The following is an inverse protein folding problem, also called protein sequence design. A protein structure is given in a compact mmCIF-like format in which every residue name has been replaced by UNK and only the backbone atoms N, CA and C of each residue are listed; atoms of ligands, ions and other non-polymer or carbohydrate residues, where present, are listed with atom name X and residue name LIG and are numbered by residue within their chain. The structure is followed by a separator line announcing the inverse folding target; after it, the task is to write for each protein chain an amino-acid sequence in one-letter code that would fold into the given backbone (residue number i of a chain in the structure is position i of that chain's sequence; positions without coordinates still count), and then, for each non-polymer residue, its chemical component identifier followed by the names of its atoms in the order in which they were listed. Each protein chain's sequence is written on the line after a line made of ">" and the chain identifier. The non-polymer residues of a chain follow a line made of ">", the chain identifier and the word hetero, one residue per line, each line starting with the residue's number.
data_IF_299313971026
#
_entry.id   IF_299313971026
#
_cell.length_a   1.000
_cell.length_b   1.000
_cell.length_c   1.000
_cell.angle_alpha   90.00
_cell.angle_beta   90.00
_cell.angle_gamma   90.00
#
_symmetry.space_group_name_H-M   'P 1'
#
loop_
_entity.id
_entity.type
_entity.pdbx_description
1 polymer ?
#
# COMPACT_ATOMS: atom_id res chain seq x y z
N UNK A 1 -8.79 -16.72 -49.18
CA UNK A 1 -9.28 -15.14 -49.64
C UNK A 1 -9.32 -14.56 -47.88
N UNK A 2 -9.01 -13.48 -48.08
CA UNK A 2 -9.27 -12.52 -47.16
C UNK A 2 -10.76 -12.36 -46.33
N UNK A 3 -11.83 -12.92 -47.78
CA UNK A 3 -13.70 -12.58 -47.11
C UNK A 3 -13.78 -13.77 -46.70
N UNK A 4 -13.41 -15.14 -47.40
CA UNK A 4 -13.63 -16.52 -46.25
C UNK A 4 -13.25 -16.78 -44.87
N UNK A 5 -12.02 -16.28 -44.48
CA UNK A 5 -11.42 -15.99 -42.73
C UNK A 5 -12.32 -15.00 -42.63
N UNK A 6 -12.82 -13.96 -42.51
CA UNK A 6 -13.87 -13.04 -42.61
C UNK A 6 -15.08 -13.66 -42.08
N UNK A 7 -15.54 -14.76 -42.89
CA UNK A 7 -16.68 -15.24 -43.12
C UNK A 7 -16.45 -15.66 -41.53
N UNK A 8 -15.49 -16.54 -41.22
CA UNK A 8 -15.51 -17.97 -40.80
C UNK A 8 -15.68 -16.97 -38.89
N UNK A 9 -14.54 -16.44 -39.03
CA UNK A 9 -14.65 -15.41 -37.48
C UNK A 9 -16.00 -14.83 -37.61
N UNK A 10 -16.68 -14.48 -38.83
CA UNK A 10 -18.43 -14.10 -38.09
C UNK A 10 -19.09 -14.93 -37.42
N UNK A 11 -18.95 -16.01 -38.43
CA UNK A 11 -19.71 -17.74 -37.69
C UNK A 11 -19.14 -18.00 -36.37
N UNK A 12 -18.05 -18.05 -36.37
CA UNK A 12 -17.63 -18.73 -35.10
C UNK A 12 -17.82 -17.89 -33.76
N UNK A 13 -18.41 -16.15 -34.07
CA UNK A 13 -18.42 -14.81 -33.03
C UNK A 13 -19.99 -15.13 -32.72
N UNK A 14 -20.55 -15.93 -33.73
CA UNK A 14 -22.14 -16.30 -33.24
C UNK A 14 -22.47 -17.51 -32.49
N UNK A 15 -21.54 -18.89 -32.86
CA UNK A 15 -21.67 -19.99 -32.40
C UNK A 15 -21.68 -19.87 -30.67
N UNK A 16 -22.53 -20.71 -29.98
CA UNK A 16 -23.22 -20.71 -28.45
C UNK A 16 -22.07 -21.19 -27.59
N UNK A 17 -21.06 -22.06 -28.41
CA UNK A 17 -20.28 -22.69 -27.53
C UNK A 17 -18.80 -22.39 -27.61
N UNK A 18 -18.65 -21.17 -28.80
CA UNK A 18 -17.08 -20.08 -28.49
C UNK A 18 -17.66 -19.06 -28.05
N UNK A 19 -18.74 -18.66 -28.03
CA UNK A 19 -19.17 -17.39 -27.50
C UNK A 19 -18.64 -16.92 -26.17
N UNK A 20 -18.01 -15.98 -25.11
CA UNK A 20 -17.72 -16.15 -23.94
C UNK A 20 -17.48 -14.39 -23.68
N UNK A 21 -18.21 -14.12 -22.41
CA UNK A 21 -18.25 -12.74 -22.04
C UNK A 21 -16.98 -12.25 -21.97
N UNK A 22 -16.42 -10.79 -22.13
CA UNK A 22 -15.00 -10.83 -21.19
C UNK A 22 -15.16 -11.04 -19.31
N UNK A 23 -16.50 -11.00 -18.80
CA UNK A 23 -16.72 -11.46 -17.88
C UNK A 23 -16.75 -12.67 -17.37
N UNK A 24 -16.57 -13.29 -18.48
CA UNK A 24 -16.08 -14.73 -17.96
C UNK A 24 -14.77 -14.94 -17.89
N UNK A 25 -13.86 -14.03 -18.33
CA UNK A 25 -12.27 -14.13 -17.81
C UNK A 25 -11.95 -13.87 -16.59
N UNK A 26 -10.94 -14.59 -16.10
CA UNK A 26 -9.87 -13.68 -14.37
C UNK A 26 -11.01 -14.14 -13.20
N UNK A 27 -12.13 -15.39 -13.70
CA UNK A 27 -12.96 -14.87 -12.38
C UNK A 27 -11.94 -15.62 -11.15
N UNK A 28 -11.32 -16.40 -11.31
CA UNK A 28 -10.77 -17.34 -10.28
C UNK A 28 -9.35 -16.54 -10.20
N UNK A 29 -9.55 -15.87 -8.99
CA UNK A 29 -8.59 -14.53 -8.50
C UNK A 29 -7.35 -15.33 -7.14
N UNK A 30 -7.71 -16.82 -7.05
CA UNK A 30 -6.78 -17.41 -6.43
C UNK A 30 -5.86 -18.01 -7.64
N UNK A 31 -6.07 -18.02 -8.54
CA UNK A 31 -5.24 -18.84 -9.57
C UNK A 31 -4.57 -17.66 -10.02
N UNK A 32 -3.18 -18.19 -10.25
CA UNK A 32 -2.10 -17.48 -11.37
C UNK A 32 -1.46 -18.22 -13.01
N UNK A 33 -1.71 -17.85 -13.56
CA UNK A 33 -1.18 -18.20 -14.96
C UNK A 33 -0.01 -18.07 -15.29
N UNK A 34 1.01 -19.39 -15.69
CA UNK A 34 2.62 -18.82 -15.87
C UNK A 34 2.96 -19.88 -17.29
N UNK A 35 4.10 -19.65 -17.56
CA UNK A 35 4.47 -20.25 -18.69
C UNK A 35 4.27 -21.47 -19.82
N UNK A 36 4.24 -22.53 -18.29
CA UNK A 36 4.04 -23.89 -17.98
C UNK A 36 2.63 -24.52 -17.24
N UNK A 37 2.05 -23.65 -17.33
CA UNK A 37 0.38 -23.80 -16.70
C UNK A 37 -0.12 -22.85 -15.71
N UNK A 38 -1.29 -23.17 -14.97
CA UNK A 38 -2.06 -22.10 -14.23
C UNK A 38 -1.18 -22.92 -12.68
N UNK A 39 -1.20 -22.03 -11.72
CA UNK A 39 -0.92 -22.20 -10.09
C UNK A 39 -2.12 -21.89 -9.67
N UNK A 40 -2.66 -22.79 -8.80
CA UNK A 40 -3.20 -22.50 -7.60
C UNK A 40 -2.44 -22.04 -6.16
N UNK A 41 -2.81 -21.08 -5.92
CA UNK A 41 -1.92 -20.42 -4.49
C UNK A 41 -2.52 -21.05 -3.49
N UNK A 42 -3.55 -21.36 -3.53
CA UNK A 42 -4.03 -22.30 -1.97
C UNK A 42 -3.11 -23.24 -1.63
N UNK A 43 -3.61 -24.09 -2.63
CA UNK A 43 -2.20 -25.61 -2.57
C UNK A 43 -0.92 -25.42 -3.17
N UNK A 44 0.06 -24.76 -4.06
CA UNK A 44 1.22 -24.49 -4.71
C UNK A 44 0.79 -25.88 -6.03
N UNK A 45 -0.20 -26.20 -5.73
CA UNK A 45 -0.15 -27.09 -7.39
C UNK A 45 -0.05 -26.33 -8.65
N UNK A 46 0.70 -27.03 -9.42
CA UNK A 46 0.60 -26.58 -11.11
C UNK A 46 -0.58 -28.05 -11.44
N UNK A 47 -1.28 -26.94 -11.71
CA UNK A 47 -2.72 -27.52 -12.87
C UNK A 47 -2.31 -27.26 -14.06
N UNK A 48 -2.48 -28.16 -15.30
CA UNK A 48 -2.52 -28.45 -16.36
C UNK A 48 -3.21 -27.06 -17.47
N UNK A 49 -2.38 -26.83 -18.65
CA UNK A 49 -3.26 -25.65 -19.34
C UNK A 49 -4.42 -26.14 -19.96
N UNK A 50 -5.42 -26.03 -18.74
CA UNK A 50 -6.93 -26.19 -18.89
C UNK A 50 -7.50 -24.96 -20.22
N UNK A 51 -8.03 -25.09 -21.14
CA UNK A 51 -8.43 -23.62 -22.13
C UNK A 51 -10.00 -23.38 -21.16
N UNK A 52 -10.54 -23.71 -20.53
CA UNK A 52 -11.85 -23.74 -19.85
C UNK A 52 -11.27 -22.52 -18.46
N UNK A 53 -10.60 -22.98 -18.29
CA UNK A 53 -10.35 -21.43 -17.20
C UNK A 53 -10.18 -20.11 -17.52
N UNK A 54 -10.34 -19.64 -18.74
CA UNK A 54 -10.16 -18.69 -19.35
C UNK A 54 -9.52 -17.46 -18.27
N UNK A 55 -8.28 -17.89 -18.28
CA UNK A 55 -7.27 -16.57 -17.87
C UNK A 55 -6.64 -15.97 -18.90
N UNK A 56 -6.66 -14.56 -18.87
CA UNK A 56 -6.37 -13.63 -19.86
C UNK A 56 -4.68 -13.17 -19.29
N UNK A 57 -4.57 -13.21 -18.73
CA UNK A 57 -2.88 -12.70 -18.16
C UNK A 57 -2.01 -13.80 -18.15
N UNK A 58 -1.06 -13.88 -17.94
CA UNK A 58 0.23 -14.62 -18.34
C UNK A 58 1.54 -14.02 -17.11
N UNK A 59 1.65 -14.37 -16.05
CA UNK A 59 3.38 -14.25 -15.37
C UNK A 59 4.58 -14.77 -16.30
N UNK A 60 5.67 -14.34 -16.52
CA UNK A 60 6.29 -14.83 -17.44
C UNK A 60 7.70 -15.21 -16.79
N UNK A 61 7.10 -16.56 -16.46
CA UNK A 61 8.01 -17.53 -15.76
C UNK A 61 7.50 -18.92 -15.45
N UNK A 62 8.39 -19.82 -15.09
CA UNK A 62 7.58 -21.34 -15.20
C UNK A 62 7.38 -21.45 -13.86
N UNK A 63 6.56 -22.22 -13.12
CA UNK A 63 6.68 -22.76 -11.82
C UNK A 63 7.14 -24.45 -12.14
N UNK A 64 8.14 -24.06 -11.28
CA UNK A 64 8.60 -25.53 -10.43
C UNK A 64 8.82 -25.12 -8.80
N UNK A 65 7.96 -26.32 -8.61
CA UNK A 65 8.03 -26.82 -7.01
C UNK A 65 9.34 -27.18 -6.41
N UNK A 66 10.44 -27.72 -7.35
CA UNK A 66 12.06 -27.63 -6.48
C UNK A 66 12.90 -26.56 -7.42
N UNK A 67 12.31 -25.42 -7.61
CA UNK A 67 13.28 -24.18 -8.10
C UNK A 67 14.06 -23.72 -7.06
N UNK A 68 15.56 -23.27 -7.43
CA UNK A 68 16.22 -23.02 -6.35
C UNK A 68 16.46 -21.42 -6.32
N UNK A 69 16.64 -20.49 -5.74
CA UNK A 69 17.14 -19.20 -5.60
C UNK A 69 17.97 -19.05 -5.07
N UNK A 70 19.21 -19.49 -4.50
CA UNK A 70 20.47 -19.25 -3.70
C UNK A 70 20.48 -17.49 -4.21
N UNK A 71 21.16 -16.94 -5.26
CA UNK A 71 21.39 -15.48 -5.00
C UNK A 71 20.14 -14.37 -4.64
N UNK A 72 18.93 -14.84 -5.19
CA UNK A 72 17.93 -14.09 -4.68
C UNK A 72 18.04 -14.18 -3.00
N UNK A 73 17.42 -15.30 -2.24
CA UNK A 73 17.56 -15.76 -1.13
C UNK A 73 18.65 -14.78 -0.39
N UNK A 74 20.02 -14.71 -0.43
CA UNK A 74 21.18 -14.06 -0.21
C UNK A 74 20.75 -12.56 -0.20
N UNK A 75 20.48 -12.35 -1.34
CA UNK A 75 20.26 -10.74 -1.63
C UNK A 75 19.05 -10.33 -0.41
N UNK A 76 17.68 -11.12 -0.27
CA UNK A 76 16.76 -10.82 0.99
C UNK A 76 16.87 -10.74 2.17
N UNK A 77 17.96 -11.89 2.60
CA UNK A 77 19.06 -11.89 3.45
C UNK A 77 19.53 -10.26 4.50
N UNK A 78 20.35 -9.78 3.17
CA UNK A 78 21.04 -9.01 3.19
C UNK A 78 20.47 -7.63 3.38
N UNK A 79 19.13 -7.37 2.72
CA UNK A 79 18.16 -6.45 2.31
C UNK A 79 17.67 -6.30 3.53
N UNK A 80 17.45 -7.45 4.59
CA UNK A 80 16.34 -7.51 5.80
C UNK A 80 17.00 -7.40 6.72
N UNK A 81 18.52 -7.47 6.71
CA UNK A 81 19.18 -7.67 7.77
C UNK A 81 19.64 -9.22 8.66
N UNK A 82 19.25 -10.30 7.44
CA UNK A 82 18.88 -11.27 8.17
C UNK A 82 17.99 -11.56 8.89
N UNK A 83 17.12 -10.73 9.05
CA UNK A 83 15.66 -10.58 10.11
C UNK A 83 14.50 -11.81 9.43
N UNK A 84 14.76 -12.62 10.20
CA UNK A 84 13.78 -13.84 9.73
C UNK A 84 12.36 -13.74 9.97
N UNK A 85 11.40 -13.18 10.89
CA UNK A 85 10.45 -12.52 10.89
C UNK A 85 9.71 -11.37 9.87
N UNK A 86 10.68 -10.75 9.53
CA UNK A 86 10.45 -9.35 8.84
C UNK A 86 10.37 -10.12 7.27
N UNK A 87 11.56 -11.17 6.97
CA UNK A 87 11.91 -11.56 5.29
C UNK A 87 10.34 -12.11 5.43
N UNK A 88 9.98 -13.17 6.34
CA UNK A 88 8.24 -14.32 6.09
C UNK A 88 7.36 -13.49 6.05
N UNK A 89 7.51 -12.23 6.76
CA UNK A 89 5.72 -11.58 6.43
C UNK A 89 6.16 -10.50 5.34
N UNK A 90 7.33 -10.33 4.54
CA UNK A 90 7.21 -9.56 3.17
C UNK A 90 7.20 -10.31 2.43
N UNK A 91 7.62 -11.49 2.32
CA UNK A 91 7.40 -13.00 1.53
C UNK A 91 5.77 -13.35 2.00
N UNK A 92 5.14 -13.30 2.81
CA UNK A 92 3.12 -13.51 2.76
C UNK A 92 2.87 -11.98 2.00
N UNK A 93 3.11 -11.00 2.30
CA UNK A 93 2.96 -9.42 1.60
C UNK A 93 3.15 -9.46 -0.09
N UNK A 94 4.06 -10.33 -0.09
CA UNK A 94 4.38 -10.49 -2.29
C UNK A 94 3.72 -11.32 -2.64
N UNK A 95 3.29 -12.46 -1.48
CA UNK A 95 2.93 -13.66 -2.08
C UNK A 95 1.26 -13.51 -2.15
N UNK A 96 0.55 -12.42 -0.68
CA UNK A 96 -0.55 -12.23 -0.92
C UNK A 96 -1.15 -10.99 -2.17
N UNK A 97 0.43 -10.18 -2.88
CA UNK A 97 -0.38 -9.58 -3.79
C UNK A 97 -0.14 -10.14 -5.39
N UNK A 98 0.09 -11.55 -5.55
CA UNK A 98 -0.33 -12.73 -6.46
C UNK A 98 -1.67 -12.68 -6.72
N UNK A 99 -2.39 -12.74 -5.51
CA UNK A 99 -4.27 -13.18 -5.53
C UNK A 99 -3.99 -11.87 -5.72
N UNK A 100 -5.72 -12.24 -6.49
CA UNK A 100 -6.60 -11.09 -6.48
C UNK A 100 -7.27 -10.43 -5.41
N UNK A 101 -7.41 -11.11 -3.87
CA UNK A 101 -7.59 -10.55 -2.96
C UNK A 101 -7.81 -8.98 -2.10
N UNK A 102 -7.78 -8.50 -1.76
CA UNK A 102 -7.92 -7.62 -1.18
C UNK A 102 -8.36 -7.47 0.21
N UNK A 103 -8.55 -8.39 0.62
CA UNK A 103 -9.41 -8.97 2.44
C UNK A 103 -8.29 -8.18 3.55
N UNK A 104 -7.14 -7.97 3.50
CA UNK A 104 -6.01 -6.98 3.85
C UNK A 104 -6.63 -5.51 4.13
N UNK A 105 -7.07 -5.01 2.88
CA UNK A 105 -7.26 -3.48 2.93
C UNK A 105 -5.76 -2.99 3.33
N UNK A 106 -4.81 -2.94 2.69
CA UNK A 106 -3.31 -2.83 3.14
C UNK A 106 -2.81 -2.38 1.74
N UNK A 107 -1.58 -1.16 2.40
CA UNK A 107 -0.80 -0.45 1.04
C UNK A 107 0.75 -1.06 2.12
N UNK A 108 1.23 -1.25 1.07
CA UNK A 108 2.96 -1.62 1.39
C UNK A 108 3.57 -0.89 1.04
N UNK A 109 4.25 0.44 1.97
CA UNK A 109 5.28 1.30 1.59
C UNK A 109 6.83 0.80 1.89
N UNK A 110 7.69 0.32 0.99
CA UNK A 110 8.80 0.18 1.43
C UNK A 110 9.57 1.71 1.56
N UNK A 111 10.27 2.11 2.46
CA UNK A 111 10.89 3.03 3.18
C UNK A 111 12.66 2.73 3.72
N UNK A 112 13.10 3.87 3.26
CA UNK A 112 14.54 3.76 3.12
C UNK A 112 15.65 4.49 1.93
N UNK A 113 16.76 4.49 2.97
CA UNK A 113 17.32 5.96 2.73
C UNK A 113 18.28 6.06 1.17
N UNK A 114 18.25 5.12 0.35
CA UNK A 114 18.68 4.72 -0.91
C UNK A 114 19.48 3.62 -0.91
N UNK A 115 20.12 3.04 -2.30
CA UNK A 115 20.83 2.13 -1.88
C UNK A 115 20.96 0.81 -1.14
N UNK A 116 19.64 0.51 -1.04
CA UNK A 116 18.85 -0.25 -0.15
C UNK A 116 18.07 -1.64 -0.65
N UNK A 117 18.42 -1.62 -2.45
CA UNK A 117 18.01 -3.37 -2.81
C UNK A 117 16.12 -2.91 -3.07
N UNK A 118 15.46 -1.94 -2.78
CA UNK A 118 14.21 -1.96 -3.30
C UNK A 118 14.26 -1.51 -4.11
N UNK A 119 14.54 -0.74 -5.10
CA UNK A 119 14.50 -1.07 -6.75
C UNK A 119 14.02 -2.22 -7.17
N UNK A 120 15.72 -3.12 -6.92
CA UNK A 120 16.28 -4.30 -7.75
C UNK A 120 14.99 -5.27 -6.94
N UNK A 121 14.30 -5.46 -6.29
CA UNK A 121 13.63 -6.24 -5.30
C UNK A 121 12.16 -6.37 -6.41
N UNK A 122 11.94 -4.81 -6.09
CA UNK A 122 10.16 -4.37 -6.68
C UNK A 122 10.13 -4.62 -8.64
N UNK A 123 11.56 -4.50 -8.85
CA UNK A 123 11.54 -4.22 -10.53
C UNK A 123 11.74 -6.39 -10.86
N UNK A 124 12.46 -7.04 -10.06
CA UNK A 124 12.33 -8.69 -10.78
C UNK A 124 10.88 -8.90 -10.36
N UNK A 125 10.44 -8.39 -8.91
CA UNK A 125 9.07 -9.22 -9.19
C UNK A 125 8.28 -8.67 -10.27
N UNK A 126 7.67 -7.28 -10.50
CA UNK A 126 7.07 -6.95 -11.49
C UNK A 126 7.63 -7.88 -13.08
N UNK A 127 8.71 -7.69 -13.40
CA UNK A 127 9.14 -8.86 -14.21
C UNK A 127 8.38 -9.94 -14.58
N UNK A 128 8.57 -10.67 -13.32
CA UNK A 128 8.07 -11.69 -13.11
C UNK A 128 6.50 -12.15 -13.62
N UNK A 129 5.67 -11.13 -12.73
CA UNK A 129 4.23 -10.97 -12.65
C UNK A 129 3.82 -10.47 -14.02
N UNK A 130 4.48 -9.74 -14.97
CA UNK A 130 4.05 -9.18 -16.06
C UNK A 130 2.73 -8.72 -16.16
N UNK A 131 1.86 -9.71 -16.75
CA UNK A 131 0.37 -8.64 -16.87
C UNK A 131 -0.25 -9.08 -15.91
N UNK A 132 0.51 -9.55 -14.45
CA UNK A 132 -0.66 -9.08 -13.58
C UNK A 132 0.52 -7.93 -12.49
N UNK A 133 1.16 -7.15 -13.20
CA UNK A 133 1.70 -6.02 -12.60
C UNK A 133 1.49 -5.07 -13.36
N UNK A 134 1.43 -4.08 -12.70
CA UNK A 134 1.70 -2.22 -12.94
C UNK A 134 2.81 -1.56 -12.78
N UNK A 135 3.39 -0.50 -12.97
CA UNK A 135 3.96 0.32 -12.71
C UNK A 135 2.81 1.84 -12.80
N UNK A 136 2.92 2.65 -11.62
CA UNK A 136 1.62 4.04 -11.94
C UNK A 136 2.69 4.93 -11.00
N UNK A 137 1.97 6.23 -11.39
CA UNK A 137 2.28 6.91 -10.75
C UNK A 137 1.99 7.81 -9.48
N UNK A 138 3.28 7.89 -8.43
CA UNK A 138 2.96 7.77 -7.14
C UNK A 138 1.80 9.48 -7.29
N UNK A 139 2.05 10.03 -7.94
CA UNK A 139 1.22 11.37 -7.87
C UNK A 139 -0.23 11.70 -8.32
N UNK A 140 -0.88 10.33 -8.34
CA UNK A 140 -2.29 9.76 -8.62
C UNK A 140 -2.32 9.72 -6.82
N UNK A 141 -2.17 8.88 -6.18
CA UNK A 141 -2.43 8.99 -4.74
C UNK A 141 -2.37 10.27 -3.76
N UNK A 142 -1.54 11.38 -4.48
CA UNK A 142 -1.69 12.57 -3.75
C UNK A 142 -2.46 13.25 -3.63
N UNK A 143 -2.89 14.75 -2.56
CA UNK A 143 -3.72 14.86 -2.52
C UNK A 143 -3.90 16.18 -3.75
N UNK A 144 -2.90 16.53 -4.58
CA UNK A 144 -2.98 17.77 -5.61
C UNK A 144 -3.75 17.70 -6.53
N UNK A 145 -4.57 18.51 -6.49
CA UNK A 145 -5.38 18.06 -7.91
C UNK A 145 -5.08 18.04 -9.35
N UNK A 146 -4.95 16.53 -9.52
CA UNK A 146 -4.69 16.29 -10.79
C UNK A 146 -6.33 16.39 -11.35
N UNK A 147 -6.82 16.65 -12.69
CA UNK A 147 -7.91 16.82 -13.43
C UNK A 147 -8.27 15.69 -13.07
N UNK A 148 -9.55 14.92 -12.82
CA UNK A 148 -10.67 13.94 -12.49
C UNK A 148 -10.27 12.86 -13.25
N UNK A 149 -10.16 13.51 -14.74
CA UNK A 149 -9.77 12.67 -15.71
C UNK A 149 -8.24 11.43 -15.12
N UNK A 150 -7.61 11.99 -15.38
CA UNK A 150 -6.13 11.48 -15.56
C UNK A 150 -6.08 10.76 -14.06
N UNK A 151 -6.94 10.70 -13.12
CA UNK A 151 -7.21 9.82 -12.24
C UNK A 151 -8.20 8.72 -12.59
N UNK A 152 -8.62 8.88 -13.05
CA UNK A 152 -9.84 7.66 -13.62
C UNK A 152 -8.88 6.94 -14.47
N UNK A 153 -8.16 7.27 -15.71
CA UNK A 153 -7.41 6.88 -16.52
C UNK A 153 -6.51 5.98 -15.35
N UNK A 154 -5.61 6.52 -14.53
CA UNK A 154 -4.51 5.78 -13.88
C UNK A 154 -5.41 4.51 -13.08
N UNK A 155 -6.94 5.21 -12.32
CA UNK A 155 -7.43 4.02 -12.18
C UNK A 155 -7.75 2.70 -12.77
N UNK A 156 -8.31 3.06 -14.05
CA UNK A 156 -9.00 2.04 -14.82
C UNK A 156 -7.58 1.13 -15.52
N UNK A 157 -6.18 2.03 -16.02
CA UNK A 157 -5.24 0.58 -16.25
C UNK A 157 -4.52 -0.15 -14.65
N UNK A 158 -5.35 -0.19 -13.69
CA UNK A 158 -5.40 -0.94 -13.01
C UNK A 158 -6.48 -1.89 -13.07
N UNK A 159 -7.17 -2.19 -13.60
CA UNK A 159 -8.42 -3.22 -13.47
C UNK A 159 -7.57 -4.84 -14.20
N UNK A 160 -7.85 -5.73 -13.23
CA UNK A 160 -6.83 -6.95 -13.36
C UNK A 160 -5.58 -6.90 -12.87
N UNK A 161 -5.33 -5.71 -12.75
CA UNK A 161 -3.91 -5.76 -12.06
C UNK A 161 -3.88 -6.12 -10.87
N UNK A 162 -3.07 -7.22 -9.92
CA UNK A 162 -2.63 -7.95 -8.82
C UNK A 162 -1.36 -6.72 -7.71
N UNK A 163 -0.69 -6.89 -8.60
CA UNK A 163 0.61 -5.66 -8.32
C UNK A 163 0.69 -4.31 -8.61
N UNK A 164 0.39 -3.73 -7.96
CA UNK A 164 0.99 -1.89 -8.30
C UNK A 164 1.96 -1.34 -7.69
N UNK A 165 2.89 -0.86 -8.73
CA UNK A 165 4.37 -0.49 -7.98
C UNK A 165 3.63 0.84 -8.09
N UNK A 166 4.66 2.27 -7.40
CA UNK A 166 4.30 3.75 -7.49
C UNK A 166 5.34 3.56 -6.67
N UNK A 167 6.58 4.58 -7.65
CA UNK A 167 8.46 4.68 -7.10
C UNK A 167 7.85 6.63 -7.01
N UNK A 168 8.15 7.06 -6.12
CA UNK A 168 8.33 8.60 -5.54
C UNK A 168 9.39 9.00 -6.41
N UNK A 169 9.21 10.59 -6.86
CA UNK A 169 10.16 11.39 -7.70
C UNK A 169 10.67 12.33 -6.87
N UNK A 170 9.82 13.04 -6.01
CA UNK A 170 9.75 13.83 -5.27
C UNK A 170 9.87 13.94 -3.37
N UNK A 171 10.12 15.22 -3.05
CA UNK A 171 9.68 15.14 -1.74
C UNK A 171 9.16 15.55 -1.45
N UNK A 172 8.58 15.77 -0.28
CA UNK A 172 7.76 16.72 0.43
C UNK A 172 5.76 16.78 -0.43
N UNK A 173 5.56 15.35 -0.58
CA UNK A 173 4.19 15.42 -0.80
C UNK A 173 3.45 14.85 0.08
N UNK A 174 1.97 14.64 -0.29
CA UNK A 174 1.31 14.58 0.80
C UNK A 174 -0.39 13.11 -0.08
N UNK A 175 -0.26 12.55 0.99
CA UNK A 175 -1.35 11.83 0.45
C UNK A 175 -3.03 12.32 0.83
N UNK A 176 -3.13 11.56 -0.62
CA UNK A 176 -5.14 11.76 -0.29
C UNK A 176 -5.95 10.93 -0.03
N UNK A 177 -5.90 10.84 1.76
CA UNK A 177 -6.44 9.55 2.22
C UNK A 177 -7.35 8.90 1.95
N UNK A 178 -8.72 9.77 1.32
CA UNK A 178 -9.93 9.77 0.95
C UNK A 178 -9.23 8.74 -0.61
N UNK A 179 -8.45 9.17 -1.76
CA UNK A 179 -7.86 8.20 -2.37
C UNK A 179 -7.36 6.96 -1.72
N UNK A 180 -6.41 6.72 -1.37
CA UNK A 180 -6.56 5.65 -0.64
C UNK A 180 -7.35 4.62 0.19
N UNK A 181 -7.85 5.44 0.74
CA UNK A 181 -9.37 4.54 1.49
C UNK A 181 -10.27 4.31 0.40
N UNK A 182 -10.54 4.59 -0.67
CA UNK A 182 -10.68 4.57 -1.87
C UNK A 182 -10.19 3.00 -2.66
N UNK A 183 -8.97 3.35 -2.81
CA UNK A 183 -8.60 2.15 -3.74
C UNK A 183 -7.93 1.00 -3.05
N UNK A 184 -8.07 0.67 -1.49
CA UNK A 184 -7.67 -0.28 -0.44
C UNK A 184 -9.11 -0.82 -0.10
N UNK A 185 -10.07 0.19 -0.04
CA UNK A 185 -11.39 -0.68 0.58
C UNK A 185 -12.13 -2.16 -0.22
N UNK A 186 -11.53 -2.45 -1.39
CA UNK A 186 -12.63 -3.54 -2.03
C UNK A 186 -13.89 -2.65 -2.65
N UNK A 187 -14.33 -1.55 -2.59
CA UNK A 187 -15.30 -1.29 -3.42
C UNK A 187 -15.41 -0.96 -4.84
N UNK A 188 -16.37 -1.41 -5.81
CA UNK A 188 -16.11 -0.74 -6.63
C UNK A 188 -15.21 0.83 -7.35
N UNK A 189 -14.69 0.33 -8.65
CA UNK A 189 -13.83 1.80 -8.62
C UNK A 189 -14.79 1.65 -10.34
N UNK A 190 -14.60 3.20 -10.24
CA UNK A 190 -14.58 4.29 -11.97
C UNK A 190 -13.32 4.34 -12.25
N UNK A 191 -13.36 3.80 -13.40
CA UNK A 191 -11.91 3.91 -14.04
C UNK A 191 -12.56 4.67 -15.66
N UNK A 192 -11.65 4.69 -16.58
CA UNK A 192 -11.90 5.12 -17.85
C UNK A 192 -10.48 4.85 -18.29
N UNK A 193 -10.34 4.64 -20.16
CA UNK A 193 -9.83 4.37 -20.90
C UNK A 193 -9.49 5.85 -21.76
N UNK A 194 -8.09 6.37 -22.68
CA UNK A 194 -8.22 6.87 -23.37
C UNK A 194 -9.44 6.82 -24.50
N UNK A 195 -10.12 7.90 -24.89
CA UNK A 195 -10.94 7.80 -26.09
C UNK A 195 -11.90 6.84 -26.04
N UNK A 196 -12.42 6.02 -24.54
CA UNK A 196 -13.51 4.97 -24.14
C UNK A 196 -14.32 5.58 -23.04
N UNK A 197 -15.63 4.89 -23.10
CA UNK A 197 -16.44 5.46 -22.13
C UNK A 197 -16.22 4.81 -20.62
N UNK A 198 -16.46 5.35 -19.72
CA UNK A 198 -15.72 5.20 -18.09
C UNK A 198 -16.52 3.85 -18.14
N UNK A 199 -15.90 3.08 -17.20
CA UNK A 199 -16.49 1.96 -16.83
C UNK A 199 -16.14 1.45 -15.14
N UNK A 200 -16.74 0.32 -14.59
CA UNK A 200 -16.82 0.02 -13.19
C UNK A 200 -16.19 -1.63 -13.05
N UNK A 201 -15.17 -1.82 -12.02
CA UNK A 201 -14.44 -2.95 -11.71
C UNK A 201 -14.51 -2.60 -10.11
N UNK A 202 -14.15 -4.17 -9.69
CA UNK A 202 -13.53 -4.49 -8.31
C UNK A 202 -12.06 -4.68 -8.62
N UNK A 203 -11.48 -3.83 -7.25
CA UNK A 203 -10.01 -3.79 -6.94
C UNK A 203 -9.25 -5.07 -7.09
N UNK A 204 -8.43 -5.52 -7.85
CA UNK A 204 -7.18 -6.84 -7.35
C UNK A 204 -5.98 -6.33 -6.77
N UNK A 205 -5.83 -5.10 -7.34
CA UNK A 205 -4.41 -5.02 -7.04
C UNK A 205 -4.19 -4.68 -5.77
N UNK A 206 -2.86 -4.64 -5.43
CA UNK A 206 -2.13 -4.27 -4.06
C UNK A 206 -1.36 -3.41 -3.91
N UNK A 207 -1.30 -1.72 -3.46
CA UNK A 207 -0.70 -0.82 -3.88
C UNK A 207 1.06 -1.30 -3.11
N UNK A 208 1.82 -1.07 -4.05
CA UNK A 208 3.31 -0.87 -2.63
C UNK A 208 3.82 0.27 -3.45
N UNK A 209 4.21 1.10 -2.64
CA UNK A 209 5.05 2.02 -2.68
C UNK A 209 6.60 2.16 -2.56
N UNK A 210 7.60 2.31 -3.18
CA UNK A 210 8.70 2.60 -3.21
C UNK A 210 9.32 4.03 -2.87
N UNK A 211 9.66 4.43 -1.83
CA UNK A 211 10.00 6.02 -1.50
C UNK A 211 11.35 5.75 -0.45
N UNK A 212 12.05 7.37 -0.76
CA UNK A 212 13.17 7.66 0.13
C UNK A 212 12.38 8.71 1.07
N UNK A 213 11.50 8.82 1.16
CA UNK A 213 10.57 10.07 2.34
C UNK A 213 9.38 9.79 2.33
N UNK A 214 8.75 9.58 3.51
CA UNK A 214 7.87 9.06 3.63
C UNK A 214 6.76 10.65 3.70
N UNK A 215 5.31 10.22 3.41
CA UNK A 215 4.27 11.64 2.75
C UNK A 215 3.79 11.75 4.14
N UNK A 216 3.86 13.37 4.10
CA UNK A 216 3.27 13.63 4.87
C UNK A 216 1.02 13.31 4.95
N UNK A 217 0.71 12.85 6.04
CA UNK A 217 -0.78 12.62 6.10
C UNK A 217 -1.17 13.09 7.46
N UNK A 218 -2.13 14.37 6.77
CA UNK A 218 -2.95 15.04 7.99
C UNK A 218 -3.83 14.77 8.74
N UNK A 219 -4.76 13.63 8.10
CA UNK A 219 -5.69 13.13 9.49
C UNK A 219 -5.35 11.88 10.16
N UNK A 220 -5.29 11.89 10.91
CA UNK A 220 -4.89 10.93 12.13
C UNK A 220 -6.62 9.76 12.24
N UNK A 221 -7.13 9.78 10.94
CA UNK A 221 -8.11 8.67 11.15
C UNK A 221 -7.67 7.20 11.06
N UNK A 222 -8.38 6.36 12.34
CA UNK A 222 -8.18 5.04 12.58
C UNK A 222 -7.87 4.23 11.12
N UNK A 223 -9.00 5.14 10.40
CA UNK A 223 -9.33 4.17 8.90
C UNK A 223 -8.45 4.28 7.80
N UNK A 224 -6.90 5.35 7.94
CA UNK A 224 -6.35 5.61 6.97
C UNK A 224 -5.22 4.79 7.71
N UNK A 225 -4.98 4.79 8.79
CA UNK A 225 -3.56 4.18 9.71
C UNK A 225 -3.45 2.62 9.61
N UNK A 226 -4.22 2.20 9.96
CA UNK A 226 -4.93 1.07 9.25
C UNK A 226 -4.39 0.36 8.49
N UNK A 227 -4.46 1.15 7.16
CA UNK A 227 -4.34 0.27 6.17
C UNK A 227 -2.87 0.33 5.54
N UNK A 228 -2.37 1.20 5.87
CA UNK A 228 -0.66 1.78 6.06
C UNK A 228 0.44 0.59 6.77
N UNK A 229 1.27 -0.18 6.14
CA UNK A 229 2.52 -1.28 6.86
C UNK A 229 3.94 -0.33 6.04
N UNK A 230 4.66 0.25 7.18
CA UNK A 230 5.69 0.47 6.52
C UNK A 230 6.53 -0.70 6.52
N UNK A 231 7.70 -1.31 5.20
CA UNK A 231 8.38 -1.74 5.37
C UNK A 231 10.09 -1.11 4.84
N UNK A 232 10.52 -1.45 6.27
CA UNK A 232 11.45 -0.90 6.66
C UNK A 232 12.79 -1.08 5.84
N UNK A 233 13.33 -0.51 5.07
CA UNK A 233 14.63 -0.95 4.25
C UNK A 233 16.10 -0.42 4.73
N UNK A 234 16.47 -0.77 6.20
CA UNK A 234 17.34 -0.21 6.74
C UNK A 234 19.02 -0.39 6.55
N UNK A 235 19.30 -1.50 5.48
CA UNK A 235 20.32 -2.10 4.62
C UNK A 235 20.79 -0.76 3.92
N UNK A 236 22.01 -0.01 3.90
CA UNK A 236 22.83 0.48 3.11
C UNK A 236 24.21 -0.41 1.95
N UNK A 237 24.06 -0.19 0.40
CA UNK A 237 25.34 -0.98 -0.28
C UNK A 237 25.73 -0.20 -0.40
N UNK A 238 27.24 -0.22 -0.35
CA UNK A 238 28.15 0.95 -0.92
C UNK A 238 29.02 0.31 -1.10
N UNK A 239 30.03 0.93 -2.16
CA UNK A 239 31.62 0.31 -2.63
C UNK A 239 31.80 -1.24 -3.11
N UNK A 240 32.63 -1.78 -1.98
CA UNK A 240 32.10 -3.17 -3.04
C UNK A 240 31.27 -3.80 -2.75
N UNK A 241 30.15 -4.04 -1.81
CA UNK A 241 28.80 -4.36 -1.59
C UNK A 241 28.01 -4.11 -2.51
N UNK A 242 28.38 -3.50 -3.74
CA UNK A 242 27.47 -3.05 -4.86
C UNK A 242 27.90 -3.86 -5.96
N UNK A 243 26.51 -5.25 -6.08
CA UNK A 243 26.86 -5.88 -7.41
C UNK A 243 25.94 -5.43 -8.61
N UNK A 244 26.79 -5.01 -9.55
CA UNK A 244 26.13 -4.24 -10.62
C UNK A 244 25.58 -5.21 -11.60
N UNK A 245 25.50 -6.56 -11.66
CA UNK A 245 25.24 -7.50 -11.85
C UNK A 245 23.81 -8.50 -11.56
N UNK A 246 23.74 -7.82 -10.32
CA UNK A 246 22.82 -8.46 -9.42
C UNK A 246 21.37 -9.14 -10.38
N UNK A 247 20.98 -7.54 -10.78
CA UNK A 247 19.60 -8.12 -11.56
C UNK A 247 19.40 -9.30 -12.68
N UNK A 248 20.69 -9.14 -13.18
CA UNK A 248 20.55 -9.74 -14.42
C UNK A 248 20.95 -11.17 -14.05
N UNK A 249 21.58 -11.61 -12.69
CA UNK A 249 21.78 -13.15 -12.03
C UNK A 249 20.36 -13.60 -11.10
N UNK A 250 19.54 -12.61 -10.79
CA UNK A 250 18.27 -12.31 -10.66
C UNK A 250 17.37 -12.98 -11.28
N UNK A 251 17.37 -12.28 -12.83
CA UNK A 251 16.84 -13.15 -13.75
C UNK A 251 16.83 -14.38 -14.24
N UNK A 252 18.23 -15.20 -13.97
CA UNK A 252 18.24 -16.14 -13.96
C UNK A 252 17.65 -17.60 -12.96
N UNK A 253 17.61 -16.51 -11.89
CA UNK A 253 16.52 -17.53 -10.70
C UNK A 253 15.11 -17.32 -10.68
N UNK A 254 14.80 -16.59 -11.56
CA UNK A 254 12.93 -16.04 -12.01
C UNK A 254 12.13 -17.16 -11.04
N UNK A 255 12.37 -18.57 -11.80
CA UNK A 255 11.45 -19.78 -11.69
C UNK A 255 11.76 -20.01 -9.81
N UNK A 256 12.72 -19.75 -9.34
CA UNK A 256 13.03 -20.07 -8.12
C UNK A 256 12.18 -18.90 -6.95
N UNK A 257 12.48 -17.76 -7.76
CA UNK A 257 12.08 -16.47 -7.31
C UNK A 257 10.56 -16.38 -7.22
N UNK A 258 10.10 -16.79 -8.32
CA UNK A 258 8.32 -17.43 -8.36
C UNK A 258 8.31 -18.41 -7.99
N UNK A 259 8.80 -19.34 -7.45
CA UNK A 259 8.07 -20.32 -6.59
C UNK A 259 8.47 -19.51 -4.82
N UNK A 260 9.52 -18.97 -4.71
CA UNK A 260 9.23 -17.92 -3.13
C UNK A 260 7.75 -17.29 -3.22
N UNK A 261 7.50 -16.40 -4.12
CA UNK A 261 6.10 -15.59 -4.09
C UNK A 261 5.23 -16.95 -3.88
N UNK A 262 5.09 -17.78 -4.47
CA UNK A 262 3.78 -19.05 -4.59
C UNK A 262 3.88 -19.15 -3.20
N UNK A 263 5.06 -19.69 -2.23
CA UNK A 263 5.07 -20.13 -1.21
C UNK A 263 4.53 -18.88 -0.41
N UNK A 264 4.90 -17.80 -0.51
CA UNK A 264 4.48 -16.77 0.17
C UNK A 264 2.74 -16.66 0.08
N UNK A 265 2.34 -16.36 -0.93
CA UNK A 265 0.39 -16.53 -1.25
C UNK A 265 0.38 -17.77 -0.14
N UNK A 266 0.62 -19.15 -0.29
CA UNK A 266 0.42 -20.44 0.41
C UNK A 266 0.35 -19.69 2.13
N UNK A 267 1.42 -19.61 1.97
CA UNK A 267 1.58 -19.14 3.89
C UNK A 267 1.05 -18.07 4.23
N UNK A 268 0.22 -17.45 3.17
CA UNK A 268 -0.81 -16.16 3.26
C UNK A 268 -2.23 -16.99 3.83
N UNK A 269 -2.44 -17.96 2.96
CA UNK A 269 -3.82 -18.45 2.96
C UNK A 269 -3.79 -19.42 4.06
N UNK A 270 -2.65 -20.26 4.63
CA UNK A 270 -3.07 -20.64 5.71
C UNK A 270 -2.84 -20.03 7.20
N UNK A 271 -1.98 -19.06 7.46
CA UNK A 271 -2.45 -17.80 8.10
C UNK A 271 -3.58 -16.89 8.37
N UNK A 272 -4.09 -16.80 7.00
CA UNK A 272 -5.86 -16.52 6.76
C UNK A 272 -6.87 -17.59 7.47
N UNK A 273 -6.61 -19.08 7.13
CA UNK A 273 -7.19 -19.73 7.81
C UNK A 273 -7.25 -20.13 9.82
N UNK A 274 -6.12 -19.64 9.88
CA UNK A 274 -5.86 -19.76 11.19
C UNK A 274 -6.16 -18.40 11.77
N UNK A 275 -6.28 -17.68 11.46
CA UNK A 275 -6.84 -16.54 11.71
C UNK A 275 -8.40 -16.07 12.00
N UNK A 276 -9.34 -17.25 11.28
CA UNK A 276 -10.60 -17.44 11.12
C UNK A 276 -11.02 -16.35 10.16
N UNK A 277 -10.19 -16.06 9.54
CA UNK A 277 -10.29 -14.99 7.72
C UNK A 277 -10.36 -13.86 8.33
N UNK A 278 -9.61 -13.28 9.25
CA UNK A 278 -9.02 -11.85 9.61
C UNK A 278 -7.78 -11.18 8.71
N UNK A 279 -7.18 -12.21 8.79
CA UNK A 279 -5.50 -11.32 8.42
C UNK A 279 -5.04 -13.02 8.21
N UNK A 280 -4.10 -13.05 6.93
CA UNK A 280 -3.17 -13.78 6.76
C UNK A 280 -2.05 -13.29 6.85
N UNK A 281 -1.60 -11.93 7.00
CA UNK A 281 -0.24 -11.16 7.28
C UNK A 281 0.70 -11.45 8.26
N UNK A 282 -0.34 -11.31 9.49
CA UNK A 282 -0.18 -11.47 10.61
C UNK A 282 0.59 -10.44 11.32
N UNK A 283 0.78 -10.27 12.65
CA UNK A 283 2.01 -9.56 13.40
C UNK A 283 3.20 -9.89 13.09
N UNK A 284 4.18 -8.49 12.45
CA UNK A 284 5.39 -8.43 12.50
C UNK A 284 6.36 -7.02 13.49
N UNK A 285 6.85 -7.46 14.40
CA UNK A 285 7.68 -6.45 14.75
C UNK A 285 8.12 -5.44 14.25
N UNK A 286 8.85 -5.21 13.71
CA UNK A 286 9.74 -4.33 12.53
C UNK A 286 8.69 -3.51 11.92
N UNK A 287 7.57 -4.37 11.08
CA UNK A 287 6.45 -3.37 10.81
C UNK A 287 5.65 -3.16 11.29
N UNK A 288 5.24 -3.51 12.55
CA UNK A 288 4.50 -2.50 13.56
C UNK A 288 4.98 -1.18 14.22
N UNK A 289 6.66 -1.71 14.70
CA UNK A 289 7.25 -0.29 14.82
C UNK A 289 7.60 0.68 13.78
N UNK A 290 7.94 0.37 12.33
CA UNK A 290 8.12 1.27 11.38
C UNK A 290 6.53 2.08 11.29
N UNK A 291 5.92 1.14 11.31
CA UNK A 291 4.64 1.72 11.06
C UNK A 291 4.23 3.02 12.36
N UNK A 292 3.95 2.64 13.35
CA UNK A 292 3.81 3.25 14.68
C UNK A 292 4.73 4.91 14.74
N UNK A 293 6.02 4.51 14.06
CA UNK A 293 7.00 5.65 14.25
C UNK A 293 6.40 6.79 13.22
N UNK A 294 6.08 5.98 12.02
CA UNK A 294 5.43 6.87 10.94
C UNK A 294 4.29 7.66 11.61
N UNK A 295 3.31 6.65 11.89
CA UNK A 295 2.19 7.28 12.73
C UNK A 295 2.08 8.65 13.49
N UNK A 296 3.38 8.65 14.71
CA UNK A 296 3.62 9.28 15.79
C UNK A 296 4.23 10.71 15.22
N UNK A 297 4.94 10.21 14.43
CA UNK A 297 5.53 11.52 13.30
C UNK A 297 4.61 12.75 12.62
N UNK A 298 3.45 11.70 12.54
CA UNK A 298 2.64 12.38 11.55
C UNK A 298 1.47 12.97 12.61
N UNK A 299 1.34 12.76 13.64
CA UNK A 299 0.51 13.02 15.15
C UNK A 299 0.50 14.42 15.41
N UNK A 300 0.56 15.55 14.57
CA UNK A 300 0.66 16.77 15.01
C UNK A 300 -0.33 17.36 16.56
N UNK A 301 -1.49 16.80 16.45
CA UNK A 301 -2.14 16.75 17.41
C UNK A 301 -2.06 16.31 18.71
N UNK A 302 -0.92 15.26 19.16
CA UNK A 302 -0.49 14.23 19.62
C UNK A 302 1.20 14.87 20.06
N UNK A 303 1.31 15.20 19.23
CA UNK A 303 2.79 15.89 19.60
C UNK A 303 2.55 17.34 20.24
N UNK A 304 1.75 18.34 19.83
CA UNK A 304 0.84 19.42 20.68
C UNK A 304 0.44 19.30 22.09
N UNK A 305 -0.42 18.34 22.14
CA UNK A 305 -0.77 17.69 23.55
C UNK A 305 0.44 17.40 24.68
N UNK A 306 1.16 16.39 23.96
CA UNK A 306 2.63 16.27 24.63
C UNK A 306 3.32 17.59 25.31
N UNK A 307 3.53 18.32 24.08
CA UNK A 307 4.34 19.36 24.46
C UNK A 307 3.95 20.42 25.22
N UNK A 308 2.71 21.36 24.97
CA UNK A 308 1.71 22.60 25.58
C UNK A 308 0.90 22.28 26.47
N UNK A 309 -0.02 20.50 26.78
CA UNK A 309 -1.11 20.52 27.52
C UNK A 309 -0.08 19.08 28.74
N UNK A 310 -0.79 19.27 29.92
CA UNK A 310 -0.32 18.40 31.29
C UNK A 310 -1.66 18.11 32.05
N UNK A 311 -2.10 16.74 32.42
CA UNK A 311 -3.33 16.57 33.55
C UNK A 311 -3.01 17.41 34.87
N UNK A 312 -4.39 18.22 34.95
CA UNK A 312 -4.38 18.40 35.93
C UNK A 312 -5.67 18.43 37.01
N UNK A 313 -5.78 17.73 37.93
CA UNK A 313 -7.24 17.30 38.21
C UNK A 313 -8.12 18.75 38.42
N UNK A 314 -8.82 18.87 38.33
CA UNK A 314 -10.18 20.20 38.86
C UNK A 314 -9.86 21.26 37.72
N UNK A 315 -8.59 21.28 37.06
CA UNK A 315 -8.16 22.46 36.36
C UNK A 315 -9.04 22.56 34.90
N UNK A 316 -9.44 23.95 34.51
CA UNK A 316 -10.22 24.03 32.93
C UNK A 316 -9.16 24.87 32.10
N UNK A 317 -9.60 24.87 30.94
CA UNK A 317 -8.61 25.63 29.67
C UNK A 317 -9.45 26.19 29.06
N UNK A 318 -9.89 27.18 28.49
CA UNK A 318 -11.00 27.64 27.75
C UNK A 318 -10.76 27.16 26.24
N UNK A 319 -11.45 26.54 25.72
CA UNK A 319 -11.29 25.89 23.82
C UNK A 319 -10.56 27.22 23.64
N UNK A 320 -10.82 28.00 22.98
CA UNK A 320 -10.40 28.89 23.05
C UNK A 320 -8.72 29.34 22.71
N UNK A 321 -8.59 29.61 23.88
CA UNK A 321 -7.41 29.85 24.54
C UNK A 321 -6.12 28.48 23.78
N UNK A 322 -6.65 26.79 24.14
CA UNK A 322 -5.97 26.03 23.37
C UNK A 322 -5.99 25.88 22.20
N UNK A 323 -7.08 26.97 21.74
CA UNK A 323 -6.79 26.53 19.96
C UNK A 323 -5.48 27.79 19.41
N UNK A 324 -5.94 29.12 20.23
CA UNK A 324 -5.00 30.14 19.87
C UNK A 324 -3.71 29.51 20.56
N UNK A 325 -3.31 28.68 21.17
CA UNK A 325 -2.12 27.96 21.61
C UNK A 325 -1.62 27.14 20.62
N UNK A 326 -2.53 26.12 20.16
CA UNK A 326 -2.06 24.82 19.30
C UNK A 326 -1.63 26.10 18.02
N UNK A 327 -2.18 27.21 17.27
CA UNK A 327 -2.03 27.77 16.20
C UNK A 327 -0.50 28.24 16.34
N UNK A 328 -0.27 28.87 17.34
CA UNK A 328 1.40 29.42 17.82
C UNK A 328 2.52 28.35 17.86
N UNK A 329 1.87 27.21 18.38
CA UNK A 329 2.73 25.96 18.28
C UNK A 329 2.99 25.02 16.83
N UNK A 330 2.02 25.41 16.34
CA UNK A 330 2.13 24.89 14.99
C UNK A 330 2.96 25.43 14.34
N UNK A 331 2.54 26.81 14.44
CA UNK A 331 3.40 28.47 13.35
C UNK A 331 5.01 27.87 13.68
N UNK A 332 5.37 27.59 14.94
CA UNK A 332 6.46 27.70 15.34
C UNK A 332 7.46 26.43 14.99
N UNK A 333 6.69 25.08 15.25
CA UNK A 333 6.94 23.94 14.47
C UNK A 333 7.46 23.48 13.24
N UNK A 334 6.51 24.27 12.29
CA UNK A 334 6.87 23.92 10.68
C UNK A 334 7.61 24.19 10.14
N UNK A 335 9.13 24.86 10.99
CA UNK A 335 9.67 25.14 10.22
C UNK A 335 9.77 25.96 8.89
N UNK A 336 9.17 26.93 8.93
CA UNK A 336 8.78 27.73 7.64
C UNK A 336 8.16 27.21 6.49
N UNK A 337 7.79 26.24 6.63
CA UNK A 337 6.86 25.63 5.80
C UNK A 337 5.11 25.76 6.45
N UNK A 338 4.41 26.32 5.23
CA UNK A 338 3.42 27.11 5.52
C UNK A 338 2.35 25.83 5.85
N UNK A 339 2.52 24.74 7.12
CA UNK A 339 1.40 24.28 7.48
C UNK A 339 0.39 24.88 8.13
N UNK A 340 -0.93 25.44 7.69
CA UNK A 340 -2.16 25.85 7.37
C UNK A 340 -2.73 24.95 9.07
N UNK A 341 -2.72 25.78 10.20
CA UNK A 341 -3.28 25.33 11.30
C UNK A 341 -4.98 24.76 11.08
N UNK A 342 -5.05 23.11 10.89
CA UNK A 342 -6.22 22.88 11.07
C UNK A 342 -7.55 23.88 11.99
N UNK A 343 -8.88 23.88 11.11
CA UNK A 343 -9.63 25.04 11.80
C UNK A 343 -10.31 24.94 13.10
N UNK A 344 -10.56 25.38 14.10
CA UNK A 344 -11.16 25.57 15.11
C UNK A 344 -11.96 24.30 15.21
N UNK A 345 -12.91 23.88 14.44
CA UNK A 345 -13.79 23.42 14.15
C UNK A 345 -13.22 21.34 14.64
N UNK A 346 -12.29 21.55 13.04
CA UNK A 346 -12.21 19.70 13.06
C UNK A 346 -10.90 19.90 14.60
N UNK A 347 -9.90 20.65 14.75
CA UNK A 347 -9.34 20.86 16.31
C UNK A 347 -10.27 20.11 17.61
N UNK A 348 -11.50 21.00 17.67
CA UNK A 348 -12.08 20.47 18.96
C UNK A 348 -12.74 19.24 18.48
N UNK A 349 -12.90 18.79 17.39
CA UNK A 349 -13.74 17.25 16.98
C UNK A 349 -12.46 16.28 17.66
N UNK A 350 -11.12 16.31 16.86
CA UNK A 350 -9.82 15.95 16.97
C UNK A 350 -9.56 15.52 18.97
N UNK A 351 -9.73 16.69 19.34
CA UNK A 351 -9.53 16.69 20.64
C UNK A 351 -10.41 15.78 21.11
N UNK A 352 -11.57 15.51 21.17
CA UNK A 352 -12.72 15.09 21.71
C UNK A 352 -12.23 13.62 21.25
N UNK A 353 -12.34 13.19 20.12
CA UNK A 353 -11.20 11.76 19.76
C UNK A 353 -10.62 10.95 20.64
N UNK A 354 -9.47 12.17 21.52
CA UNK A 354 -8.19 11.81 22.03
C UNK A 354 -8.83 11.60 23.75
N UNK A 355 -9.98 11.67 23.98
CA UNK A 355 -10.55 11.39 25.10
C UNK A 355 -10.23 12.82 25.83
N UNK A 356 -10.01 13.92 25.86
CA UNK A 356 -9.78 15.34 26.43
C UNK A 356 -11.63 15.72 26.93
N UNK A 357 -12.21 15.85 28.04
CA UNK A 357 -13.50 15.88 28.77
C UNK A 357 -13.58 17.22 28.16
N UNK A 358 -14.63 17.55 27.74
CA UNK A 358 -15.28 18.92 27.76
C UNK A 358 -16.41 19.31 27.94
N UNK A 359 -16.51 20.47 29.12
CA UNK A 359 -17.93 21.14 29.69
C UNK A 359 -17.88 22.59 28.85
N UNK A 360 -19.24 22.98 29.54
CA UNK A 360 -19.59 24.36 29.69
C UNK A 360 -19.83 25.00 30.90
N UNK A 361 -18.89 26.21 30.75
CA UNK A 361 -18.77 27.02 31.86
C UNK A 361 -19.39 28.48 31.84
N UNK A 362 -20.32 29.28 32.17
CA UNK A 362 -20.77 30.62 31.95
C UNK A 362 -20.49 30.54 30.57
N UNK A 363 -21.20 30.15 29.40
CA UNK A 363 -21.12 29.86 28.03
C UNK A 363 -19.47 29.56 27.38
N UNK A 364 -18.97 29.52 28.07
CA UNK A 364 -17.39 29.23 27.64
C UNK A 364 -17.56 27.52 27.19
N UNK A 365 -17.02 27.07 25.93
CA UNK A 365 -16.32 25.56 25.90
C UNK A 365 -14.91 25.69 26.72
N UNK A 366 -14.91 24.57 27.67
CA UNK A 366 -13.64 24.64 28.29
C UNK A 366 -13.62 22.52 28.66
N UNK A 367 -11.99 22.54 28.34
CA UNK A 367 -11.50 21.28 28.62
C UNK A 367 -11.24 21.10 29.84
N UNK A 368 -11.36 19.71 30.85
CA UNK A 368 -11.58 19.55 31.91
C UNK A 368 -9.88 18.83 32.13
N UNK A 369 -10.18 19.14 33.29
CA UNK A 369 -8.54 18.57 33.75
C UNK A 369 -7.22 18.30 33.37
N UNK A 370 -7.29 19.49 33.23
CA UNK A 370 -5.94 19.81 31.92
C UNK A 370 -5.15 21.60 31.89
N UNK A 371 -4.34 21.79 32.09
CA UNK A 371 -3.81 22.81 32.15
C UNK A 371 -2.58 23.05 30.90
N UNK A 372 -2.47 24.66 30.75
CA UNK A 372 -1.00 24.69 29.43
C UNK A 372 0.15 24.90 30.72
N UNK A 373 0.83 23.64 29.88
CA UNK A 373 2.76 24.00 30.43
C UNK A 373 3.29 25.52 30.12
N UNK A 374 3.74 25.60 31.39
CA UNK A 374 4.44 26.84 31.25
C UNK A 374 5.86 26.75 30.87
N UNK A 375 6.06 25.94 30.15
CA UNK A 375 7.57 26.16 29.50
C UNK A 375 7.99 27.01 28.44
N UNK A 376 9.55 27.13 29.15
CA UNK A 376 10.21 28.49 28.40
C UNK A 376 10.52 28.19 27.04
N UNK A 377 10.01 26.97 26.55
CA UNK A 377 10.55 26.12 25.11
C UNK A 377 9.01 26.48 24.08
N UNK A 378 7.96 26.49 24.49
CA UNK A 378 7.36 26.85 24.22
C UNK A 378 6.52 28.83 24.08
N UNK A 379 7.70 29.50 23.80
CA UNK A 379 7.31 30.69 23.61
C UNK A 379 6.94 32.01 25.19
N UNK A 380 7.93 32.20 25.24
CA UNK A 380 7.83 33.69 26.02
C UNK A 380 7.67 34.84 25.34
N UNK A 381 6.30 35.55 25.19
CA UNK A 381 6.24 36.71 24.96
C UNK A 381 5.74 36.83 26.64
#
# INVERSE_FOLDING_TARGET
>A
SNSKIQSMISMASKHEDIVVSMSDFDKDTSLINCMNGVVDLKSRTLLGIHKHRLISKLAKVSYNPNAKAPTFINFINQVFGNDVELIRWVQRAIGYSLTGSVLEQKLFYAYGTGSNGKSTLFEIIMHILNDYSKATDFETFLSKQKSDVRMLEAVGELKGVRYALASETDSHVRFSESTIKKLTGGDTLRGTRLTKSAFEFKPEFKLWFSANHLPYAKDGSFGFWRRIKIIPFTQTFSGSKVNSTLYEQLLQERDGIFKWCVDGAYHWYKELKKSGGKSGLGPCKAIDEATEEYKSENDVLGNFITECIETSPGSKVKARDLYDRYKLWNEFNSNGEFTNPISEVLFSRSMGERDLKKDRVQNNKVYLDIKLKNNGSCYNF
#
